data_IF_981952440947
#
_entry.id   IF_981952440947
#
_cell.length_a   1.000
_cell.length_b   1.000
_cell.length_c   1.000
_cell.angle_alpha   90.00
_cell.angle_beta   90.00
_cell.angle_gamma   90.00
#
_symmetry.space_group_name_H-M   'P 1'
#
loop_
_entity.id
_entity.type
_entity.pdbx_description
1 polymer ?
#
# COMPACT_ATOMS: atom_id res chain seq x y z
N UNK A 1 -0.77 -39.51 -35.78
CA UNK A 1 1.43 -39.59 -34.58
C UNK A 1 1.08 -38.28 -33.65
N UNK A 2 0.63 -39.24 -32.85
CA UNK A 2 1.16 -38.39 -32.10
C UNK A 2 2.04 -38.36 -30.87
N UNK A 3 2.73 -37.25 -30.47
CA UNK A 3 4.58 -37.06 -29.89
C UNK A 3 4.44 -37.82 -28.46
N UNK A 4 5.42 -38.64 -28.54
CA UNK A 4 6.03 -39.56 -27.48
C UNK A 4 6.14 -38.58 -25.85
N UNK A 5 6.34 -37.42 -26.07
CA UNK A 5 6.47 -36.31 -25.37
C UNK A 5 5.10 -35.89 -24.62
N UNK A 6 4.82 -36.48 -23.45
CA UNK A 6 4.00 -35.58 -23.05
C UNK A 6 3.31 -33.83 -23.03
N UNK A 7 2.07 -33.65 -23.26
CA UNK A 7 1.65 -32.19 -23.06
C UNK A 7 2.63 -31.81 -22.45
N UNK A 8 3.30 -30.55 -23.24
CA UNK A 8 4.26 -29.18 -22.32
C UNK A 8 3.29 -28.66 -21.42
N UNK A 9 3.47 -29.23 -19.81
CA UNK A 9 2.42 -28.47 -19.01
C UNK A 9 3.43 -26.78 -18.81
N UNK A 10 2.57 -25.75 -19.62
CA UNK A 10 2.59 -24.99 -19.58
C UNK A 10 3.23 -24.53 -18.51
N UNK A 11 4.19 -23.70 -18.15
CA UNK A 11 5.01 -23.19 -17.26
C UNK A 11 4.13 -21.93 -16.08
N UNK A 12 3.88 -22.44 -15.36
CA UNK A 12 3.06 -21.55 -14.48
C UNK A 12 3.64 -20.00 -14.32
N UNK A 13 3.89 -18.88 -14.91
CA UNK A 13 4.16 -17.20 -14.79
C UNK A 13 3.03 -17.19 -13.62
N UNK A 14 3.64 -16.60 -12.24
CA UNK A 14 2.96 -15.95 -11.55
C UNK A 14 2.24 -14.50 -12.28
N UNK A 15 2.73 -14.02 -13.17
CA UNK A 15 2.29 -12.67 -14.26
C UNK A 15 1.19 -13.28 -14.96
N UNK A 16 0.71 -14.27 -15.04
CA UNK A 16 -0.40 -14.39 -15.90
C UNK A 16 -1.36 -14.86 -14.61
N UNK A 17 -1.41 -15.36 -14.11
CA UNK A 17 -2.21 -15.46 -12.82
C UNK A 17 -2.16 -14.62 -11.44
N UNK A 18 -2.23 -13.42 -11.82
CA UNK A 18 -1.50 -12.63 -10.37
C UNK A 18 -2.66 -12.76 -9.04
N UNK A 19 -3.83 -12.85 -9.38
CA UNK A 19 -4.70 -13.34 -8.37
C UNK A 19 -4.61 -14.57 -7.32
N UNK A 20 -3.50 -15.64 -8.06
CA UNK A 20 -3.17 -16.34 -6.95
C UNK A 20 -2.37 -16.30 -5.75
N UNK A 21 -1.63 -15.06 -5.76
CA UNK A 21 -0.84 -14.56 -5.10
C UNK A 21 -1.17 -13.62 -4.57
N UNK A 22 -2.35 -12.63 -4.57
CA UNK A 22 -2.78 -12.26 -4.17
C UNK A 22 -3.21 -12.42 -2.16
N UNK A 23 -3.17 -13.26 -1.79
CA UNK A 23 -3.27 -13.30 -0.49
C UNK A 23 -2.76 -12.43 0.81
N UNK A 24 -3.69 -12.41 1.98
CA UNK A 24 -3.36 -11.64 3.23
C UNK A 24 -2.03 -12.19 3.47
N UNK A 25 -1.10 -11.15 3.94
CA UNK A 25 0.27 -11.05 4.43
C UNK A 25 0.76 -11.72 3.72
N UNK A 26 0.76 -11.67 2.06
CA UNK A 26 2.16 -11.96 1.37
C UNK A 26 3.33 -10.96 0.76
N UNK A 27 3.73 -11.27 0.45
CA UNK A 27 5.21 -10.70 0.25
C UNK A 27 5.47 -10.03 -1.10
N UNK A 28 4.62 -9.07 -1.51
CA UNK A 28 4.89 -8.78 -3.03
C UNK A 28 5.64 -8.49 -3.42
N UNK A 29 6.69 -8.94 -4.69
CA UNK A 29 7.83 -8.05 -5.54
C UNK A 29 7.11 -6.86 -5.95
N UNK A 30 7.68 -5.81 -6.24
CA UNK A 30 7.04 -4.22 -6.31
C UNK A 30 6.34 -4.52 -7.50
N UNK A 31 6.90 -5.38 -9.21
CA UNK A 31 6.94 -5.34 -10.73
C UNK A 31 4.82 -6.01 -10.05
N UNK A 32 4.66 -6.49 -9.03
CA UNK A 32 2.74 -6.91 -8.97
C UNK A 32 2.27 -5.69 -8.19
N UNK A 33 2.66 -4.89 -8.08
CA UNK A 33 2.46 -3.70 -7.31
C UNK A 33 1.49 -2.95 -7.75
N UNK A 34 -0.34 -2.59 -7.74
CA UNK A 34 -1.23 -1.88 -8.11
C UNK A 34 -1.60 -0.30 -7.72
N UNK A 35 -2.22 0.16 -8.06
CA UNK A 35 -2.81 1.46 -7.27
C UNK A 35 -3.21 1.11 -6.52
N UNK A 36 -3.68 1.79 -5.65
CA UNK A 36 -4.49 1.35 -4.31
C UNK A 36 -4.46 0.03 -3.23
N UNK A 37 -3.08 -0.42 -3.68
CA UNK A 37 -2.46 -1.39 -3.16
C UNK A 37 -2.39 -1.08 -1.58
N UNK A 38 -2.73 -1.84 -0.36
CA UNK A 38 -2.45 -1.35 0.89
C UNK A 38 -1.47 -2.50 1.33
N UNK A 39 -0.66 -1.99 2.14
CA UNK A 39 0.72 -3.09 2.99
C UNK A 39 0.99 -2.32 4.49
N UNK A 40 0.92 -3.23 5.21
CA UNK A 40 1.47 -3.16 6.64
C UNK A 40 2.93 -3.16 6.73
N UNK A 41 3.54 -3.15 8.42
CA UNK A 41 4.97 -3.43 8.35
C UNK A 41 5.83 -2.49 7.84
N UNK A 42 5.70 -1.19 7.27
CA UNK A 42 6.47 -0.35 7.31
C UNK A 42 7.64 -0.05 8.68
N UNK A 43 8.96 -0.08 8.84
CA UNK A 43 9.28 0.71 9.98
C UNK A 43 9.17 1.67 9.97
N UNK A 44 8.61 2.63 11.17
CA UNK A 44 8.77 3.61 11.78
C UNK A 44 10.31 5.03 11.52
N UNK A 45 11.36 4.15 11.18
CA UNK A 45 12.87 4.84 11.24
C UNK A 45 12.84 4.88 9.95
N UNK A 46 12.67 3.80 8.67
CA UNK A 46 12.15 3.95 7.39
C UNK A 46 11.67 4.81 6.91
N UNK A 47 10.88 5.11 7.48
CA UNK A 47 9.44 5.91 7.06
C UNK A 47 10.06 7.45 7.46
N UNK A 48 10.63 7.56 8.43
CA UNK A 48 11.45 8.88 8.69
C UNK A 48 12.60 9.41 8.32
N UNK A 49 12.49 8.59 7.63
CA UNK A 49 14.19 8.63 6.34
C UNK A 49 13.82 9.30 5.14
N UNK A 50 12.60 8.29 4.87
CA UNK A 50 12.20 8.67 3.29
C UNK A 50 11.76 9.39 3.21
N UNK A 51 10.87 10.04 4.78
CA UNK A 51 10.33 11.54 4.35
C UNK A 51 10.89 12.47 4.88
N UNK A 52 12.15 12.87 4.84
CA UNK A 52 12.80 13.88 5.29
C UNK A 52 12.50 14.22 6.43
N UNK A 53 12.17 12.86 7.53
CA UNK A 53 12.27 13.34 8.71
C UNK A 53 10.55 13.96 9.59
N UNK A 54 9.67 14.60 8.46
CA UNK A 54 8.32 14.43 8.27
C UNK A 54 7.52 13.69 9.01
N UNK A 55 7.72 12.65 8.83
CA UNK A 55 6.52 11.29 8.76
C UNK A 55 7.65 10.58 10.13
N UNK A 56 6.33 10.70 11.53
CA UNK A 56 6.83 10.26 13.00
C UNK A 56 8.23 10.91 13.49
N UNK A 57 7.75 12.62 14.05
CA UNK A 57 9.08 13.01 14.34
C UNK A 57 9.41 12.45 15.75
N UNK A 58 8.62 11.61 16.12
CA UNK A 58 9.37 10.78 17.17
C UNK A 58 9.61 9.15 16.55
N UNK A 59 10.91 8.80 16.20
CA UNK A 59 11.07 7.45 15.93
C UNK A 59 10.43 6.69 17.14
N UNK A 60 9.50 5.49 16.85
CA UNK A 60 9.82 4.33 18.20
C UNK A 60 10.00 3.28 17.53
N UNK A 61 11.23 2.74 18.16
CA UNK A 61 12.44 1.39 17.78
C UNK A 61 10.83 -0.10 17.86
N UNK A 62 10.80 -0.67 17.04
CA UNK A 62 9.82 -1.68 16.70
C UNK A 62 8.83 -1.50 16.11
N UNK A 63 8.21 -0.17 16.39
CA UNK A 63 7.05 0.82 15.87
C UNK A 63 7.15 0.20 13.93
N UNK A 64 5.70 0.20 13.83
CA UNK A 64 5.46 0.07 12.25
C UNK A 64 4.03 0.73 11.68
N UNK A 65 3.87 1.27 10.34
CA UNK A 65 3.02 1.95 10.06
C UNK A 65 2.58 1.33 8.90
N UNK A 66 0.75 1.49 8.22
CA UNK A 66 0.92 0.45 6.96
C UNK A 66 1.73 1.85 5.55
N UNK A 67 1.50 1.52 4.73
CA UNK A 67 1.85 2.21 3.23
C UNK A 67 0.81 1.52 2.26
N UNK A 68 0.42 2.89 1.34
CA UNK A 68 -0.74 3.24 0.41
C UNK A 68 0.32 3.05 -1.05
N UNK A 69 -0.68 2.51 -1.73
CA UNK A 69 0.08 3.02 -3.29
C UNK A 69 -0.84 3.60 -4.07
N UNK A 70 -0.27 4.75 -4.13
CA UNK A 70 -0.63 6.20 -4.76
C UNK A 70 -1.05 5.88 -6.26
N UNK A 71 0.09 5.62 -7.16
CA UNK A 71 0.02 5.44 -8.18
C UNK A 71 1.07 4.38 -8.51
N UNK A 72 1.18 4.11 -9.52
CA UNK A 72 2.24 3.58 -10.36
C UNK A 72 3.60 4.54 -11.05
N UNK A 73 4.72 4.07 -10.91
CA UNK A 73 5.86 5.20 -12.15
C UNK A 73 5.72 4.69 -13.27
N UNK A 74 6.04 5.39 -14.16
CA UNK A 74 6.14 5.43 -15.59
C UNK A 74 7.24 3.73 -15.67
N UNK A 75 6.80 3.16 -16.91
CA UNK A 75 7.67 2.00 -17.18
C UNK A 75 7.50 0.88 -16.32
N UNK A 76 6.62 1.30 -15.16
CA UNK A 76 6.46 0.25 -14.04
C UNK A 76 7.56 -0.30 -13.67
N UNK A 77 8.81 0.55 -13.35
CA UNK A 77 10.06 0.56 -12.62
C UNK A 77 9.99 0.83 -10.70
N UNK A 78 8.54 1.35 -10.49
CA UNK A 78 8.15 1.82 -9.11
C UNK A 78 7.06 2.02 -8.73
N UNK A 79 6.71 1.92 -6.98
CA UNK A 79 5.68 2.86 -6.92
C UNK A 79 5.59 4.28 -6.22
N UNK A 80 4.65 5.11 -6.85
CA UNK A 80 4.26 6.32 -5.69
C UNK A 80 3.51 5.68 -4.71
N UNK A 81 3.90 5.88 -3.26
CA UNK A 81 3.40 5.61 -2.09
C UNK A 81 3.22 6.86 -0.70
N UNK A 82 2.21 6.75 -0.11
CA UNK A 82 2.50 7.56 0.85
C UNK A 82 2.25 6.37 2.17
N UNK A 83 2.74 6.85 3.51
CA UNK A 83 2.77 6.39 4.72
C UNK A 83 1.16 6.74 5.40
N UNK A 84 0.54 6.26 5.95
CA UNK A 84 -0.67 5.91 6.56
C UNK A 84 -0.19 6.21 8.41
N UNK A 85 -1.06 6.60 8.47
CA UNK A 85 -1.33 7.34 10.46
C UNK A 85 -2.95 7.12 10.78
N UNK A 86 -3.15 6.43 11.83
CA UNK A 86 -4.18 6.74 12.19
C UNK A 86 -4.55 8.31 13.19
N UNK A 87 -3.52 9.21 13.13
CA UNK A 87 -3.84 10.27 13.40
C UNK A 87 -3.88 11.53 12.10
N UNK A 88 -4.27 12.58 12.68
CA UNK A 88 -4.53 13.47 11.34
C UNK A 88 -2.84 13.63 11.09
N UNK A 89 -3.14 14.06 9.65
CA UNK A 89 -2.07 14.86 8.90
C UNK A 89 -1.75 16.46 9.49
N UNK A 90 -0.95 16.85 10.13
CA UNK A 90 -0.54 18.39 10.24
C UNK A 90 -0.63 19.01 9.45
N UNK A 91 -1.38 19.94 9.65
CA UNK A 91 -1.64 21.41 8.82
C UNK A 91 -2.63 21.22 7.79
N UNK A 92 -3.24 19.85 7.61
CA UNK A 92 -4.03 19.37 6.72
C UNK A 92 -5.08 20.27 6.60
N UNK A 93 -5.98 20.64 5.38
CA UNK A 93 -7.58 21.00 5.24
C UNK A 93 -8.06 20.12 4.61
N UNK A 94 -7.83 19.66 3.65
CA UNK A 94 -8.07 17.94 2.81
C UNK A 94 -7.26 17.29 3.24
N UNK A 95 -7.37 15.85 3.18
CA UNK A 95 -6.97 14.40 3.64
C UNK A 95 -8.13 13.40 3.25
N UNK A 96 -7.52 12.17 2.57
CA UNK A 96 -8.50 11.24 2.06
C UNK A 96 -7.98 9.80 2.94
N UNK A 97 -9.00 9.35 3.45
CA UNK A 97 -9.07 8.60 4.79
C UNK A 97 -10.09 6.79 4.10
N UNK A 98 -9.26 6.27 4.54
CA UNK A 98 -9.60 4.58 4.07
C UNK A 98 -10.60 4.24 5.54
N UNK A 99 -12.02 4.24 5.16
CA UNK A 99 -12.55 3.61 6.44
C UNK A 99 -12.45 2.49 7.48
N UNK A 100 -12.87 2.45 8.74
CA UNK A 100 -12.60 1.40 9.29
C UNK A 100 -13.85 0.45 8.97
N UNK A 101 -13.82 -0.80 8.88
CA UNK A 101 -14.44 -1.69 8.42
C UNK A 101 -14.46 -2.26 6.89
N UNK A 102 -13.71 -0.97 5.76
CA UNK A 102 -13.72 -1.39 4.45
C UNK A 102 -13.20 -2.49 4.33
N UNK A 103 -13.63 -3.49 3.75
CA UNK A 103 -13.14 -4.99 3.70
C UNK A 103 -12.13 -4.31 1.86
N UNK A 104 -11.16 -4.98 2.14
CA UNK A 104 -10.50 -5.18 0.88
C UNK A 104 -10.37 -6.16 0.03
N UNK A 105 -10.09 -5.46 -1.08
CA UNK A 105 -10.14 -6.82 -2.47
C UNK A 105 -9.38 -8.05 -2.28
N UNK A 106 -9.36 -9.22 -2.95
CA UNK A 106 -8.42 -9.60 -3.17
C UNK A 106 -8.33 -10.79 -1.93
N UNK A 107 -7.89 -10.06 -0.70
CA UNK A 107 -7.82 -10.56 0.85
C UNK A 107 -9.03 -11.13 1.72
N UNK A 108 -9.74 -10.30 1.31
CA UNK A 108 -10.94 -10.01 2.13
C UNK A 108 -11.33 -9.22 3.57
N UNK A 109 -9.61 -8.77 3.85
CA UNK A 109 -9.06 -8.13 5.00
C UNK A 109 -9.93 -7.57 5.24
N UNK A 110 -10.37 -7.06 6.76
CA UNK A 110 -11.29 -6.02 6.90
C UNK A 110 -10.29 -4.91 8.06
N UNK A 111 -10.22 -3.65 7.35
CA UNK A 111 -9.77 -2.42 8.25
C UNK A 111 -10.00 -2.64 9.75
N UNK A 112 -9.60 -2.73 10.71
CA UNK A 112 -9.97 -2.39 11.83
C UNK A 112 -10.22 -0.79 12.35
N UNK A 113 -9.50 -0.10 11.81
CA UNK A 113 -9.65 1.70 12.12
C UNK A 113 -9.51 2.11 11.10
N UNK A 114 -9.92 3.69 11.05
CA UNK A 114 -9.53 4.44 10.28
C UNK A 114 -8.28 4.72 9.87
N UNK A 115 -7.68 4.71 8.58
CA UNK A 115 -6.28 4.82 7.83
C UNK A 115 -6.28 6.17 7.49
N UNK A 116 -5.38 7.08 7.77
CA UNK A 116 -5.20 8.30 7.31
C UNK A 116 -4.27 8.34 5.87
N UNK A 117 -4.49 8.91 4.75
CA UNK A 117 -3.38 8.56 3.71
C UNK A 117 -2.31 9.87 4.07
N UNK A 118 -1.43 10.19 4.13
CA UNK A 118 -0.32 11.64 4.35
C UNK A 118 0.19 11.72 3.11
N UNK A 119 -0.31 12.21 1.97
CA UNK A 119 -0.39 12.03 0.67
C UNK A 119 0.79 13.11 0.23
N UNK A 120 1.06 13.95 0.96
CA UNK A 120 1.83 15.50 1.14
C UNK A 120 3.38 14.88 1.65
N UNK A 121 3.64 13.46 2.23
CA UNK A 121 4.53 13.07 2.18
C UNK A 121 5.02 11.77 1.49
N UNK A 122 4.69 11.51 0.11
CA UNK A 122 4.64 10.59 -1.15
C UNK A 122 5.92 10.45 -1.18
N UNK A 123 6.48 9.46 -1.77
CA UNK A 123 7.75 9.38 -1.92
C UNK A 123 7.89 7.46 -2.82
N UNK A 124 8.91 7.44 -3.85
CA UNK A 124 9.22 6.72 -4.52
C UNK A 124 9.47 5.15 -3.43
N UNK A 125 8.88 4.32 -3.70
CA UNK A 125 9.06 2.95 -3.09
C UNK A 125 10.66 2.09 -3.02
N UNK A 126 11.23 1.78 -2.46
CA UNK A 126 12.64 1.46 -2.66
C UNK A 126 12.28 -0.02 -2.45
N UNK A 127 12.85 -0.65 -3.43
CA UNK A 127 12.30 -2.45 -3.90
C UNK A 127 12.56 -2.77 -2.32
N UNK A 128 14.01 -2.72 -1.79
CA UNK A 128 14.47 -3.44 -0.76
C UNK A 128 13.09 -3.36 0.23
N UNK A 129 12.38 -2.56 0.60
CA UNK A 129 11.35 -2.09 1.17
C UNK A 129 10.42 -2.61 1.11
N UNK A 130 9.41 -2.59 -0.48
CA UNK A 130 8.37 -3.30 -0.67
C UNK A 130 8.67 -4.76 -0.18
N UNK A 131 9.43 -5.85 -0.68
CA UNK A 131 9.53 -7.03 -0.37
C UNK A 131 9.60 -7.09 0.89
N UNK A 132 9.65 -6.72 1.87
CA UNK A 132 9.56 -6.84 3.36
C UNK A 132 7.94 -6.40 3.43
N UNK A 133 7.50 -6.15 2.92
CA UNK A 133 6.43 -5.31 3.58
C UNK A 133 5.04 -6.90 3.56
N UNK A 134 3.56 -6.53 4.36
CA UNK A 134 2.72 -7.74 4.08
C UNK A 134 1.47 -6.85 3.78
N UNK A 135 1.29 -7.37 2.25
CA UNK A 135 0.37 -6.95 1.53
C UNK A 135 -1.18 -7.42 2.21
N UNK A 136 -1.87 -6.38 2.42
CA UNK A 136 -3.70 -6.64 2.85
C UNK A 136 -4.77 -6.57 2.10
N UNK A 137 -4.27 -5.89 1.00
CA UNK A 137 -5.29 -6.27 -0.12
C UNK A 137 -5.28 -5.05 -1.25
N UNK A 138 -6.39 -4.38 -1.92
CA UNK A 138 -6.78 -3.59 -2.55
C UNK A 138 -8.20 -2.69 -1.82
N UNK A 139 -7.36 -1.22 -1.32
CA UNK A 139 -8.35 -0.44 -1.27
C UNK A 139 -9.56 0.46 -2.27
N UNK A 140 -10.84 -0.46 -2.12
CA UNK A 140 -11.84 -0.17 -3.28
C UNK A 140 -12.45 1.43 -2.88
N UNK A 141 -12.51 2.16 -4.34
CA UNK A 141 -12.62 3.19 -4.15
C UNK A 141 -13.56 3.99 -3.58
N UNK A 142 -14.58 3.41 -3.14
CA UNK A 142 -16.17 3.39 -1.81
C UNK A 142 -15.73 3.23 -0.95
N UNK A 143 -14.38 2.87 -0.98
CA UNK A 143 -13.89 2.87 0.93
C UNK A 143 -12.91 4.49 0.82
N UNK A 144 -12.79 5.23 0.16
CA UNK A 144 -11.62 6.46 0.43
C UNK A 144 -12.86 7.24 0.33
N UNK A 145 -12.84 8.36 1.43
CA UNK A 145 -13.68 9.47 1.40
C UNK A 145 -12.24 10.63 1.75
N UNK A 146 -12.70 11.56 1.51
CA UNK A 146 -11.92 12.69 1.20
C UNK A 146 -12.73 13.23 2.49
N UNK A 147 -11.83 13.91 3.25
CA UNK A 147 -11.97 14.75 4.73
C UNK A 147 -11.69 15.99 4.18
N UNK A 148 -12.82 17.40 3.93
CA UNK A 148 -12.39 18.31 4.11
C UNK A 148 -12.82 19.58 4.98
N UNK A 149 -12.14 19.52 5.76
CA UNK A 149 -12.65 20.87 6.95
C UNK A 149 -12.95 22.09 6.35
N UNK A 150 -13.75 22.61 6.67
CA UNK A 150 -13.34 24.50 6.13
C UNK A 150 -12.74 25.12 7.27
N UNK A 151 -12.20 25.88 7.15
CA UNK A 151 -11.17 26.69 8.18
C UNK A 151 -12.27 27.48 9.10
N UNK A 152 -11.84 27.25 10.58
CA UNK A 152 -12.87 27.85 11.38
C UNK A 152 -12.96 29.72 10.64
N UNK A 153 -13.79 29.82 10.24
CA UNK A 153 -14.43 31.47 10.81
C UNK A 153 -14.97 31.78 8.97
N UNK A 154 -15.15 30.35 8.13
CA UNK A 154 -15.70 31.04 6.92
C UNK A 154 -17.27 30.84 6.50
#
# INVERSE_FOLDING_TARGET
>A
MDSPWGKTKGTFHARDHIELVLTDNARLPLDYWRKNFFFSGAPDDELHRLTWGAFSPQVVSGKTHPVFCLDLLPHEVGALVCPCSSVKPSGAVSYRVIRRGCRLLHTGHVMDRNSKLIENLSFPMPRSLASRLSFRGEVPETCLMNVNRRPPGA
#
